data_IF_013230096396
#
_entry.id   IF_013230096396
#
_cell.length_a   1.000
_cell.length_b   1.000
_cell.length_c   1.000
_cell.angle_alpha   90.00
_cell.angle_beta   90.00
_cell.angle_gamma   90.00
#
_symmetry.space_group_name_H-M   'P 1'
#
loop_
_entity.id
_entity.type
_entity.pdbx_description
1 polymer ?
#
# COMPACT_ATOMS: atom_id res chain seq x y z
N UNK A 1 -25.79 -43.34 -3.16
CA UNK A 1 -25.36 -41.53 -3.36
C UNK A 1 -24.08 -41.10 -4.63
N UNK A 2 -24.45 -40.39 -5.27
CA UNK A 2 -23.40 -40.00 -6.28
C UNK A 2 -22.80 -38.96 -5.17
N UNK A 3 -20.84 -39.52 -5.65
CA UNK A 3 -20.13 -38.57 -4.87
C UNK A 3 -20.32 -37.30 -5.58
N UNK A 4 -20.47 -36.23 -4.68
CA UNK A 4 -20.44 -34.92 -4.75
C UNK A 4 -19.25 -34.22 -4.91
N UNK A 5 -18.37 -33.85 -6.18
CA UNK A 5 -17.19 -33.27 -5.98
C UNK A 5 -17.11 -31.52 -5.62
N UNK A 6 -16.47 -31.50 -5.01
CA UNK A 6 -16.53 -29.92 -4.67
C UNK A 6 -15.20 -29.31 -5.06
N UNK A 7 -15.12 -27.86 -4.87
CA UNK A 7 -13.82 -27.05 -4.85
C UNK A 7 -13.25 -26.91 -3.76
N UNK A 8 -11.80 -26.95 -3.14
CA UNK A 8 -11.00 -26.93 -2.43
C UNK A 8 -10.35 -25.44 -2.49
N UNK A 9 -9.98 -25.53 -3.77
CA UNK A 9 -9.27 -23.99 -4.07
C UNK A 9 -9.01 -23.86 -5.34
N UNK A 10 -8.87 -22.52 -5.47
CA UNK A 10 -8.52 -21.62 -6.66
C UNK A 10 -7.12 -21.03 -6.63
N UNK A 11 -6.38 -21.71 -7.90
CA UNK A 11 -5.02 -21.39 -7.13
C UNK A 11 -4.15 -20.99 -8.62
N UNK A 12 -2.39 -20.80 -8.81
CA UNK A 12 -1.94 -20.86 -9.79
C UNK A 12 -1.95 -22.07 -10.44
N UNK A 13 -1.38 -22.55 -11.54
CA UNK A 13 -1.19 -24.06 -11.91
C UNK A 13 -0.14 -24.47 -11.13
N UNK A 14 0.98 -23.62 -11.12
CA UNK A 14 2.38 -24.54 -9.92
C UNK A 14 1.88 -24.59 -8.57
N UNK A 15 1.08 -24.05 -7.61
CA UNK A 15 -0.02 -24.20 -6.52
C UNK A 15 -0.66 -25.16 -6.85
N UNK A 16 -1.62 -25.30 -7.47
CA UNK A 16 -2.77 -26.41 -7.59
C UNK A 16 -2.10 -27.23 -7.94
N UNK A 17 -1.10 -27.73 -8.44
CA UNK A 17 -0.13 -28.90 -9.17
C UNK A 17 0.55 -29.65 -7.93
N UNK A 18 1.46 -28.05 -6.73
CA UNK A 18 1.55 -29.16 -5.57
C UNK A 18 0.88 -29.54 -4.82
N UNK A 19 -0.54 -28.85 -4.53
CA UNK A 19 -1.25 -29.23 -3.46
C UNK A 19 -1.94 -30.85 -4.16
N UNK A 20 -2.50 -30.56 -5.62
CA UNK A 20 -2.85 -32.03 -5.90
C UNK A 20 -1.64 -33.13 -5.65
N UNK A 21 -0.53 -33.02 -5.78
CA UNK A 21 0.55 -33.91 -5.41
C UNK A 21 0.66 -34.43 -3.84
N UNK A 22 0.07 -33.16 -3.02
CA UNK A 22 0.31 -33.44 -1.33
C UNK A 22 -1.06 -34.18 -1.35
N UNK A 23 -1.97 -34.23 -1.60
CA UNK A 23 -3.69 -34.82 -1.27
C UNK A 23 -3.47 -35.68 -1.77
N UNK A 24 -3.08 -36.16 -3.19
CA UNK A 24 -3.05 -37.68 -3.50
C UNK A 24 -1.78 -38.35 -2.61
N UNK A 25 -0.82 -37.90 -2.45
CA UNK A 25 0.07 -39.01 -1.34
C UNK A 25 -0.71 -38.91 0.13
N UNK A 26 -1.64 -38.08 0.86
CA UNK A 26 -1.93 -38.68 1.99
C UNK A 26 -3.51 -39.42 1.29
N UNK A 27 -3.76 -39.97 0.54
CA UNK A 27 -5.10 -40.66 -0.24
C UNK A 27 -5.63 -39.97 -0.59
N UNK A 28 -5.81 -38.77 -0.42
CA UNK A 28 -6.91 -38.04 -0.80
C UNK A 28 -7.38 -37.91 -2.59
N UNK A 29 -8.18 -38.73 -3.28
CA UNK A 29 -8.35 -38.17 -4.88
C UNK A 29 -8.16 -36.86 -5.47
N UNK A 30 -7.78 -36.38 -5.91
CA UNK A 30 -7.88 -35.16 -6.60
C UNK A 30 -7.72 -34.33 -8.00
N UNK A 31 -8.10 -33.65 -8.41
CA UNK A 31 -8.06 -32.79 -9.58
C UNK A 31 -8.26 -32.01 -10.32
N UNK A 32 -7.63 -31.41 -11.02
CA UNK A 32 -7.47 -30.01 -11.53
C UNK A 32 -8.09 -29.65 -12.67
N UNK A 33 -9.24 -28.57 -12.68
CA UNK A 33 -10.01 -27.82 -13.54
C UNK A 33 -9.57 -26.69 -14.36
N UNK A 34 -10.01 -26.08 -15.39
CA UNK A 34 -9.49 -24.65 -16.17
C UNK A 34 -7.97 -24.88 -16.19
N UNK A 35 -7.51 -25.92 -16.23
CA UNK A 35 -5.92 -26.18 -17.01
C UNK A 35 -5.79 -25.87 -18.81
N UNK A 36 -5.91 -24.48 -19.11
CA UNK A 36 -5.41 -24.22 -20.59
C UNK A 36 -3.86 -24.38 -20.97
N UNK A 37 -3.71 -25.76 -21.41
CA UNK A 37 -2.62 -26.27 -21.74
C UNK A 37 -2.37 -25.78 -23.28
N UNK A 38 -3.19 -24.61 -23.72
CA UNK A 38 -2.29 -24.42 -25.25
C UNK A 38 -1.66 -22.74 -25.00
N UNK A 39 -0.61 -22.88 -25.57
CA UNK A 39 -0.06 -21.16 -25.33
C UNK A 39 0.39 -20.62 -24.18
N UNK A 40 1.42 -20.92 -23.79
CA UNK A 40 2.34 -19.36 -22.93
C UNK A 40 1.50 -18.24 -21.81
N UNK A 41 0.54 -18.97 -21.48
CA UNK A 41 -0.62 -17.57 -20.37
C UNK A 41 -0.21 -18.60 -19.48
N UNK A 42 0.01 -18.21 -18.49
CA UNK A 42 -0.19 -18.41 -17.05
C UNK A 42 -1.32 -18.10 -16.63
N UNK A 43 -2.13 -19.77 -16.36
CA UNK A 43 -3.46 -19.56 -15.68
C UNK A 43 -3.58 -19.45 -14.87
N UNK A 44 -4.00 -18.09 -14.44
CA UNK A 44 -4.67 -17.45 -13.11
C UNK A 44 -6.00 -18.24 -12.79
N UNK A 45 -6.34 -18.96 -12.04
CA UNK A 45 -7.92 -19.96 -11.62
C UNK A 45 -7.88 -21.26 -11.89
N UNK A 46 -6.51 -22.03 -11.24
CA UNK A 46 -7.11 -23.57 -11.73
C UNK A 46 -7.93 -24.09 -10.62
N UNK A 47 -8.79 -24.89 -10.56
CA UNK A 47 -9.28 -25.29 -9.83
C UNK A 47 -9.17 -26.88 -9.70
N UNK A 48 -8.89 -27.09 -7.85
CA UNK A 48 -8.30 -28.20 -7.15
C UNK A 48 -9.67 -28.29 -7.01
N UNK A 49 -10.51 -29.88 -7.07
CA UNK A 49 -11.69 -30.66 -6.82
C UNK A 49 -11.14 -31.85 -6.18
N UNK A 50 -12.16 -31.77 -5.30
CA UNK A 50 -11.82 -33.22 -4.42
C UNK A 50 -13.46 -34.02 -4.08
N UNK A 51 -13.74 -35.05 -3.41
CA UNK A 51 -15.03 -35.49 -3.04
C UNK A 51 -15.35 -34.90 -1.66
N UNK A 52 -16.67 -34.61 -1.70
CA UNK A 52 -17.06 -33.74 -0.59
C UNK A 52 -16.79 -34.45 0.81
N UNK A 53 -16.75 -35.87 0.74
CA UNK A 53 -16.24 -36.69 1.97
C UNK A 53 -14.88 -37.23 2.56
N UNK A 54 -14.63 -36.15 1.30
CA UNK A 54 -12.72 -35.69 1.89
C UNK A 54 -12.49 -34.65 2.61
N UNK A 55 -13.11 -33.91 2.34
CA UNK A 55 -13.22 -32.32 2.71
C UNK A 55 -12.51 -32.18 3.86
N UNK A 56 -13.24 -32.96 5.15
CA UNK A 56 -12.04 -32.33 6.20
C UNK A 56 -10.80 -32.98 5.80
N UNK A 57 -10.53 -33.93 5.79
CA UNK A 57 -9.15 -34.09 5.71
C UNK A 57 -8.01 -33.41 4.75
N UNK A 58 -9.06 -33.30 3.20
CA UNK A 58 -8.18 -32.64 2.28
C UNK A 58 -8.15 -31.00 3.35
N UNK A 59 -8.75 -30.27 4.06
CA UNK A 59 -8.49 -28.83 4.88
C UNK A 59 -7.52 -28.95 5.59
N UNK A 60 -7.40 -30.14 6.16
CA UNK A 60 -6.20 -30.18 7.23
C UNK A 60 -4.96 -30.54 6.41
N UNK A 61 -4.86 -31.13 5.15
CA UNK A 61 -3.51 -31.05 4.27
C UNK A 61 -3.40 -29.84 3.53
N UNK A 62 -4.44 -29.31 2.97
CA UNK A 62 -4.65 -28.28 2.85
C UNK A 62 -3.88 -26.57 3.48
N UNK A 63 -4.58 -26.67 5.17
CA UNK A 63 -3.90 -25.64 5.90
C UNK A 63 -2.40 -26.05 6.38
N UNK A 64 -2.07 -26.86 6.46
CA UNK A 64 -0.53 -27.89 6.50
C UNK A 64 0.20 -26.89 5.14
N UNK A 65 -0.45 -27.52 4.40
CA UNK A 65 0.27 -26.51 2.76
C UNK A 65 0.24 -25.17 2.56
N UNK A 66 -0.36 -24.70 3.49
CA UNK A 66 -0.71 -23.51 3.67
C UNK A 66 0.31 -22.68 4.94
N UNK A 67 0.74 -23.11 5.54
CA UNK A 67 1.22 -23.23 6.60
C UNK A 67 2.80 -23.92 6.40
N UNK A 68 3.17 -24.26 5.22
CA UNK A 68 4.60 -24.47 4.54
C UNK A 68 4.89 -23.47 3.66
N UNK A 69 3.73 -22.60 2.73
CA UNK A 69 3.79 -21.85 1.93
C UNK A 69 4.23 -20.70 3.27
N UNK A 70 3.89 -20.43 4.46
CA UNK A 70 4.31 -19.56 5.26
C UNK A 70 5.64 -19.80 5.86
N UNK A 71 5.80 -20.85 5.86
CA UNK A 71 7.12 -21.49 6.21
C UNK A 71 8.73 -21.43 5.08
N UNK A 72 7.88 -21.76 4.02
CA UNK A 72 9.06 -21.37 2.84
C UNK A 72 9.18 -19.64 2.77
N UNK A 73 8.24 -18.87 3.37
CA UNK A 73 8.48 -17.23 3.66
C UNK A 73 9.18 -16.85 4.99
N UNK A 74 9.73 -18.11 5.99
CA UNK A 74 10.42 -18.18 6.71
C UNK A 74 12.13 -17.72 6.15
N UNK A 75 11.63 -16.87 5.35
CA UNK A 75 13.32 -15.99 5.86
C UNK A 75 13.20 -15.53 7.28
N UNK A 76 14.35 -15.37 7.86
CA UNK A 76 14.21 -14.73 9.30
C UNK A 76 13.60 -13.61 9.15
N UNK A 77 13.39 -13.33 9.71
CA UNK A 77 12.29 -11.38 9.75
C UNK A 77 13.65 -10.39 10.22
N UNK A 78 14.64 -10.34 9.38
CA UNK A 78 16.13 -9.84 9.44
C UNK A 78 14.83 -7.88 9.00
N UNK A 79 14.44 -7.55 9.42
CA UNK A 79 14.13 -6.33 9.46
C UNK A 79 14.71 -5.62 8.34
N UNK A 80 14.44 -5.36 7.28
CA UNK A 80 15.53 -4.90 6.12
C UNK A 80 15.93 -3.37 6.12
N UNK A 81 16.60 -3.06 6.78
CA UNK A 81 17.23 -2.20 7.64
C UNK A 81 17.67 -0.90 6.43
N UNK A 82 17.26 -0.83 5.27
CA UNK A 82 17.70 0.47 4.69
C UNK A 82 15.71 0.89 4.20
N UNK A 83 15.32 1.37 5.34
CA UNK A 83 13.67 1.93 4.89
C UNK A 83 14.55 3.12 3.78
N UNK A 84 13.95 2.81 2.50
CA UNK A 84 13.64 4.26 1.46
C UNK A 84 11.86 5.02 1.30
N UNK A 85 12.43 5.97 1.82
CA UNK A 85 10.58 7.09 1.36
C UNK A 85 11.06 7.40 0.30
N UNK A 86 10.12 7.28 -0.84
CA UNK A 86 9.33 7.97 -1.76
C UNK A 86 9.12 9.14 -1.88
N UNK A 87 9.24 10.39 -2.28
CA UNK A 87 8.06 11.86 -1.93
C UNK A 87 8.01 12.57 -3.83
N UNK A 88 6.82 11.91 -3.99
CA UNK A 88 6.59 13.23 -5.32
C UNK A 88 6.21 14.36 -4.96
N UNK A 89 7.18 15.39 -5.73
CA UNK A 89 6.79 16.38 -5.58
C UNK A 89 6.54 17.35 -6.67
N UNK A 90 5.26 18.39 -6.60
CA UNK A 90 5.22 19.07 -8.18
C UNK A 90 5.23 20.78 -6.86
N UNK A 91 5.94 20.93 -5.58
CA UNK A 91 6.39 22.00 -5.46
C UNK A 91 5.24 22.69 -4.73
N UNK A 92 3.77 22.55 -5.14
CA UNK A 92 3.15 22.70 -3.68
C UNK A 92 3.37 22.78 -2.65
N UNK A 93 2.99 23.70 -2.25
CA UNK A 93 2.48 23.59 -0.46
C UNK A 93 1.98 22.48 0.28
N UNK A 94 0.96 21.59 -0.70
CA UNK A 94 0.70 20.12 -0.45
C UNK A 94 2.19 18.72 -0.70
N UNK A 95 2.85 18.94 -1.15
CA UNK A 95 4.25 18.67 -1.65
C UNK A 95 5.34 19.01 -0.75
N UNK A 96 5.63 19.98 -0.28
CA UNK A 96 6.08 20.55 0.50
C UNK A 96 5.94 19.66 1.97
N UNK A 97 4.54 19.47 2.46
CA UNK A 97 4.37 19.22 3.59
C UNK A 97 4.66 17.57 3.58
N UNK A 98 4.39 16.60 2.57
CA UNK A 98 4.52 15.49 2.48
C UNK A 98 5.90 15.66 2.37
N UNK A 99 6.96 16.50 2.15
CA UNK A 99 8.92 16.12 2.25
C UNK A 99 8.88 16.42 3.74
N UNK A 100 8.23 17.38 4.20
CA UNK A 100 8.65 17.85 5.55
C UNK A 100 8.64 16.59 6.55
N UNK A 101 6.91 15.84 6.46
CA UNK A 101 6.46 14.59 7.28
C UNK A 101 7.58 13.77 6.94
N UNK A 102 7.87 13.49 5.67
CA UNK A 102 9.07 12.26 5.06
C UNK A 102 10.75 12.25 5.58
N UNK A 103 10.83 13.83 5.55
CA UNK A 103 12.44 14.10 6.14
C UNK A 103 12.18 13.74 7.32
N UNK A 104 11.34 14.26 8.51
CA UNK A 104 11.22 13.85 9.76
C UNK A 104 11.18 12.81 10.01
N UNK A 105 10.55 11.92 9.55
CA UNK A 105 10.20 10.02 9.84
C UNK A 105 11.58 9.51 9.12
N UNK A 106 12.06 9.50 7.64
CA UNK A 106 13.07 8.91 7.49
C UNK A 106 14.49 9.49 8.74
N UNK A 107 14.64 10.43 9.14
CA UNK A 107 15.66 10.92 9.88
C UNK A 107 15.61 9.93 11.23
N UNK A 108 14.19 9.61 11.84
CA UNK A 108 14.15 8.65 12.94
C UNK A 108 14.70 7.26 12.65
N UNK A 109 14.10 7.12 11.02
CA UNK A 109 15.07 5.58 10.64
C UNK A 109 16.44 5.26 10.05
N UNK A 110 16.91 6.41 10.19
CA UNK A 110 18.10 6.45 9.50
C UNK A 110 18.03 5.49 7.84
N UNK A 111 17.21 5.93 7.07
CA UNK A 111 17.22 5.64 5.79
C UNK A 111 17.13 6.64 4.62
N UNK A 112 16.80 6.27 3.49
CA UNK A 112 17.24 7.00 2.41
C UNK A 112 15.98 7.63 2.47
N UNK A 113 15.71 8.86 1.87
CA UNK A 113 14.46 10.26 1.31
C UNK A 113 14.90 9.96 -0.23
N UNK A 114 14.41 9.89 -1.23
CA UNK A 114 14.04 10.57 -2.64
C UNK A 114 13.10 11.08 -2.77
N UNK A 115 13.31 12.44 -3.38
CA UNK A 115 12.62 13.43 -4.04
C UNK A 115 12.49 13.22 -5.20
N UNK A 116 11.24 12.99 -5.88
CA UNK A 116 10.97 12.35 -6.91
C UNK A 116 10.03 13.72 -7.37
N UNK A 117 10.80 14.12 -8.97
CA UNK A 117 9.60 14.83 -9.77
C UNK A 117 9.37 14.36 -11.22
N UNK A 118 8.53 14.55 -11.37
CA UNK A 118 7.93 14.13 -13.45
C UNK A 118 7.54 15.58 -13.81
N UNK A 119 8.35 15.90 -14.58
CA UNK A 119 7.56 17.06 -15.97
C UNK A 119 7.13 16.37 -16.81
N UNK A 120 6.12 17.01 -17.72
CA UNK A 120 5.15 16.89 -18.76
C UNK A 120 6.03 17.61 -19.56
N UNK A 121 6.52 17.33 -20.89
CA UNK A 121 6.80 17.60 -21.88
C UNK A 121 5.70 16.98 -23.05
N UNK A 122 4.81 17.75 -23.58
CA UNK A 122 4.03 17.29 -24.60
C UNK A 122 4.65 16.41 -25.50
N UNK A 123 4.78 15.38 -26.02
CA UNK A 123 5.83 14.71 -27.13
C UNK A 123 3.94 14.56 -28.20
N UNK A 124 4.61 15.56 -29.04
CA UNK A 124 3.91 15.78 -30.53
C UNK A 124 3.67 14.47 -30.99
N UNK A 125 2.77 13.41 -30.65
CA UNK A 125 2.28 12.24 -31.57
C UNK A 125 1.61 12.96 -32.75
N UNK A 126 2.82 13.42 -33.83
CA UNK A 126 2.38 13.76 -34.91
C UNK A 126 1.87 12.60 -35.14
N UNK A 127 0.56 12.27 -35.88
CA UNK A 127 0.80 11.69 -36.76
C UNK A 127 1.01 11.65 -38.25
N UNK A 128 1.84 11.15 -39.16
CA UNK A 128 2.98 12.11 -40.27
C UNK A 128 1.67 11.93 -41.65
N UNK A 129 0.23 13.04 -41.26
CA UNK A 129 -0.08 13.31 -42.11
C UNK A 129 -0.33 14.56 -42.95
N UNK A 130 0.70 15.08 -43.43
CA UNK A 130 1.68 15.92 -44.41
C UNK A 130 3.31 16.14 -44.68
N UNK A 131 3.54 16.46 -46.29
CA UNK A 131 4.72 16.71 -46.25
C UNK A 131 5.47 17.66 -45.87
N UNK A 132 4.75 18.26 -44.46
CA UNK A 132 5.41 19.45 -43.87
C UNK A 132 6.28 19.18 -42.80
N UNK A 133 7.62 18.70 -42.84
CA UNK A 133 8.58 18.94 -41.42
C UNK A 133 8.58 20.34 -41.39
N UNK A 134 7.58 21.06 -39.99
CA UNK A 134 7.55 21.71 -38.93
C UNK A 134 8.36 20.79 -37.94
N UNK A 135 10.06 21.65 -37.85
CA UNK A 135 10.54 21.09 -36.88
C UNK A 135 10.44 21.87 -35.61
N UNK A 136 9.37 21.29 -34.76
CA UNK A 136 8.55 22.40 -33.95
C UNK A 136 9.92 22.49 -32.70
N UNK A 137 10.46 23.38 -33.00
CA UNK A 137 11.74 24.14 -32.46
C UNK A 137 11.17 24.70 -30.91
N UNK A 138 10.22 25.05 -30.96
CA UNK A 138 9.68 25.60 -29.65
C UNK A 138 9.05 24.65 -28.80
N UNK A 139 9.08 23.42 -28.95
CA UNK A 139 8.89 22.15 -28.31
C UNK A 139 9.60 21.85 -27.55
N UNK A 140 11.18 21.81 -27.80
CA UNK A 140 12.22 21.13 -27.30
C UNK A 140 12.88 22.03 -26.56
N UNK A 141 12.66 23.74 -27.14
CA UNK A 141 12.90 24.54 -25.91
C UNK A 141 12.56 24.52 -24.91
N UNK A 142 10.73 24.43 -24.79
CA UNK A 142 9.83 24.38 -23.64
C UNK A 142 10.03 23.48 -22.85
N UNK A 143 10.05 22.12 -23.08
CA UNK A 143 11.01 20.81 -22.66
C UNK A 143 12.01 21.06 -21.75
N UNK A 144 13.19 21.76 -22.64
CA UNK A 144 14.40 21.75 -21.88
C UNK A 144 14.20 22.98 -20.56
N UNK A 145 13.30 24.43 -21.07
CA UNK A 145 12.97 24.94 -19.67
C UNK A 145 12.12 24.47 -18.44
N UNK A 146 11.36 23.44 -19.01
CA UNK A 146 10.56 23.06 -17.85
C UNK A 146 11.50 21.84 -17.14
N UNK A 147 12.49 21.18 -17.78
CA UNK A 147 13.12 20.35 -17.11
C UNK A 147 14.52 20.90 -16.25
N UNK A 148 14.86 22.36 -16.91
CA UNK A 148 15.82 23.07 -16.12
C UNK A 148 15.28 23.48 -14.57
N UNK A 149 13.77 24.01 -14.81
CA UNK A 149 13.23 24.56 -13.46
C UNK A 149 12.92 23.60 -12.58
N UNK A 150 12.78 22.10 -13.54
CA UNK A 150 12.72 20.60 -12.12
C UNK A 150 13.95 20.76 -11.16
N UNK A 151 14.68 20.63 -11.84
CA UNK A 151 16.21 20.21 -11.90
C UNK A 151 16.66 21.57 -10.96
N UNK A 152 16.48 22.89 -10.85
CA UNK A 152 16.88 23.75 -9.68
C UNK A 152 15.88 23.77 -8.65
N UNK A 153 14.70 23.75 -8.93
CA UNK A 153 13.82 23.66 -7.83
C UNK A 153 13.67 22.26 -6.43
N UNK A 154 14.27 20.86 -7.50
CA UNK A 154 14.42 19.99 -6.76
C UNK A 154 15.82 19.95 -6.11
N UNK A 155 16.47 20.64 -6.49
CA UNK A 155 18.31 20.68 -6.15
C UNK A 155 17.85 21.46 -4.94
N UNK A 156 17.48 22.71 -5.35
CA UNK A 156 16.78 23.89 -3.83
C UNK A 156 16.49 23.14 -2.68
N UNK A 157 15.21 21.97 -2.87
CA UNK A 157 14.67 21.11 -1.67
C UNK A 157 15.85 20.11 -1.11
N UNK A 158 16.43 19.48 -2.08
CA UNK A 158 17.90 18.54 -1.68
C UNK A 158 18.65 19.05 -0.80
N UNK A 159 19.16 20.29 -1.11
CA UNK A 159 20.16 20.86 -0.50
C UNK A 159 19.64 21.79 1.04
N UNK A 160 18.29 22.13 1.10
CA UNK A 160 17.67 22.49 2.45
C UNK A 160 17.60 21.74 3.35
N UNK A 161 17.45 19.96 2.70
CA UNK A 161 17.43 19.39 3.62
C UNK A 161 18.38 18.45 4.09
N UNK A 162 19.70 18.67 2.93
CA UNK A 162 20.65 18.20 3.68
C UNK A 162 21.74 18.96 4.83
N UNK A 163 21.65 20.67 3.93
CA UNK A 163 21.89 21.34 5.25
C UNK A 163 21.09 21.51 6.45
N UNK A 164 19.83 20.97 6.59
CA UNK A 164 18.95 20.53 8.11
C UNK A 164 19.62 19.58 8.09
N UNK A 165 20.18 18.15 7.59
CA UNK A 165 20.75 17.15 8.42
C UNK A 165 21.97 17.57 9.25
N UNK A 166 23.05 18.79 8.55
CA UNK A 166 24.04 18.64 8.72
C UNK A 166 23.92 19.56 10.29
N UNK A 167 22.99 20.55 10.45
CA UNK A 167 22.97 21.84 11.09
C UNK A 167 22.05 20.38 12.26
N UNK A 168 21.48 19.36 12.52
CA UNK A 168 21.03 19.20 13.75
C UNK A 168 21.96 17.72 13.60
N UNK A 169 23.07 17.53 13.21
CA UNK A 169 24.19 16.90 13.20
C UNK A 169 23.40 15.31 13.08
N UNK A 170 22.50 14.98 12.25
CA UNK A 170 21.60 13.45 12.16
C UNK A 170 22.69 12.58 11.20
N UNK A 171 22.92 11.96 11.22
CA UNK A 171 23.97 10.64 10.96
C UNK A 171 22.41 9.02 10.35
N UNK A 172 23.45 9.00 9.39
CA UNK A 172 23.09 7.49 9.00
C UNK A 172 21.53 7.92 7.50
N UNK A 173 21.05 8.96 7.50
CA UNK A 173 19.85 9.44 6.26
C UNK A 173 20.88 10.18 4.90
N UNK A 174 20.30 9.42 4.09
CA UNK A 174 20.85 9.62 2.51
C UNK A 174 19.51 10.45 1.94
N UNK A 175 19.89 11.82 0.83
CA UNK A 175 18.83 12.19 0.64
C UNK A 175 19.31 12.68 -0.78
N UNK A 176 18.20 11.90 -1.82
CA UNK A 176 18.53 11.67 -2.75
C UNK A 176 17.49 12.34 -3.98
N UNK A 177 17.55 13.01 -5.19
CA UNK A 177 16.18 12.89 -6.00
C UNK A 177 16.83 12.38 -7.44
N UNK A 178 15.44 12.47 -8.06
CA UNK A 178 14.97 11.81 -9.35
C UNK A 178 13.85 12.58 -10.15
N UNK A 179 14.23 12.79 -11.27
CA UNK A 179 13.68 13.82 -12.17
C UNK A 179 13.12 12.38 -13.89
N UNK A 180 12.12 12.82 -13.92
CA UNK A 180 11.90 11.55 -15.01
C UNK A 180 10.68 13.06 -15.66
N UNK A 181 11.17 12.56 -17.18
CA UNK A 181 10.01 12.77 -18.19
C UNK A 181 9.24 12.18 -18.29
N UNK A 182 7.84 12.64 -18.15
CA UNK A 182 6.62 12.04 -18.36
C UNK A 182 5.16 12.19 -17.58
N UNK A 183 4.17 11.01 -17.79
CA UNK A 183 2.99 11.32 -16.85
C UNK A 183 3.40 10.92 -15.17
N UNK A 184 2.77 12.03 -14.73
CA UNK A 184 3.68 11.94 -12.72
C UNK A 184 2.72 10.58 -12.68
N UNK A 185 1.75 9.72 -12.40
CA UNK A 185 1.07 8.38 -12.24
C UNK A 185 1.66 7.60 -12.73
N UNK A 186 2.64 7.57 -13.93
CA UNK A 186 3.23 6.47 -14.58
C UNK A 186 4.65 6.45 -14.37
N UNK A 187 5.26 7.16 -14.11
CA UNK A 187 6.44 7.59 -14.23
C UNK A 187 6.63 7.36 -12.60
N UNK A 188 5.87 7.74 -11.61
CA UNK A 188 6.03 7.29 -10.22
C UNK A 188 5.68 5.79 -9.79
N UNK A 189 4.46 5.23 -10.68
CA UNK A 189 4.18 3.46 -10.35
C UNK A 189 5.40 2.63 -11.40
N UNK A 190 5.64 3.37 -12.51
CA UNK A 190 7.29 2.85 -12.62
C UNK A 190 8.58 2.99 -12.04
N UNK A 191 9.00 3.98 -11.30
CA UNK A 191 9.87 4.06 -10.20
C UNK A 191 9.88 3.17 -9.21
N UNK A 192 8.19 3.13 -8.70
CA UNK A 192 8.09 2.61 -7.69
C UNK A 192 8.12 0.70 -7.85
N UNK A 193 8.03 0.54 -8.81
CA UNK A 193 8.03 -1.11 -9.22
C UNK A 193 9.60 -1.62 -9.25
N UNK A 194 10.13 -0.16 -9.80
CA UNK A 194 11.87 -0.60 -9.69
C UNK A 194 12.33 -0.66 -8.91
N UNK A 195 12.72 -0.29 -7.76
CA UNK A 195 12.74 0.79 -6.76
C UNK A 195 12.72 0.22 -5.43
N UNK A 196 11.09 -0.24 -5.63
CA UNK A 196 10.32 -0.98 -4.68
C UNK A 196 10.62 -0.26 -3.14
N UNK A 197 10.30 0.73 -2.97
CA UNK A 197 10.54 1.76 -1.53
C UNK A 197 9.57 1.54 -0.63
N UNK A 198 10.25 1.58 0.35
CA UNK A 198 9.31 1.03 1.66
C UNK A 198 8.30 1.96 2.08
N UNK A 199 7.87 2.94 1.63
CA UNK A 199 6.39 3.83 1.89
C UNK A 199 6.85 4.90 0.56
N UNK A 200 5.23 5.39 -0.11
CA UNK A 200 5.93 6.96 -0.89
C UNK A 200 4.71 7.64 -0.02
N UNK A 201 5.20 8.90 0.40
CA UNK A 201 4.48 9.87 1.27
C UNK A 201 4.33 11.56 -0.09
N UNK A 202 3.12 11.53 0.19
CA UNK A 202 2.63 12.21 -1.29
C UNK A 202 1.23 13.34 -1.02
N UNK A 203 1.03 14.27 -1.12
CA UNK A 203 0.09 15.08 -0.59
C UNK A 203 -1.45 14.65 -1.44
N UNK A 204 -2.56 14.72 -0.89
CA UNK A 204 -3.87 14.73 -1.09
C UNK A 204 -4.17 15.67 -2.25
N UNK A 205 -3.62 16.71 -2.55
CA UNK A 205 -3.34 17.60 -3.73
C UNK A 205 -2.50 18.07 -4.33
N UNK A 206 -2.25 18.34 -5.51
CA UNK A 206 -1.48 18.93 -6.21
C UNK A 206 -1.65 20.61 -6.31
N UNK A 207 -1.03 21.00 -7.59
CA UNK A 207 -0.80 22.31 -7.88
C UNK A 207 -2.14 23.07 -8.57
N UNK A 208 -2.48 21.80 -9.47
CA UNK A 208 -3.75 22.09 -10.19
C UNK A 208 -4.83 22.11 -9.45
N UNK A 209 -5.63 22.76 -9.07
CA UNK A 209 -6.71 23.05 -8.07
C UNK A 209 -7.96 22.68 -8.83
N UNK A 210 -9.21 21.63 -8.81
CA UNK A 210 -10.12 21.37 -8.98
C UNK A 210 -10.74 20.99 -7.86
N UNK A 211 -11.71 21.22 -7.58
CA UNK A 211 -12.51 21.02 -6.62
C UNK A 211 -12.16 21.15 -4.58
N UNK A 212 -12.70 21.68 -4.13
CA UNK A 212 -12.12 21.67 -2.50
C UNK A 212 -12.98 20.74 -1.69
N UNK A 213 -12.94 19.53 -2.69
CA UNK A 213 -13.62 18.22 -1.59
C UNK A 213 -13.10 16.86 -1.91
N UNK A 214 -11.94 16.64 -3.39
CA UNK A 214 -11.60 15.67 -3.77
C UNK A 214 -9.96 15.57 -3.51
N UNK A 215 -9.41 14.28 -3.64
CA UNK A 215 -8.24 14.12 -4.02
C UNK A 215 -7.73 14.07 -5.42
N UNK A 216 -6.34 14.36 -5.50
CA UNK A 216 -6.10 14.80 -7.06
C UNK A 216 -6.01 13.27 -7.71
N UNK A 217 -5.89 13.26 -8.91
CA UNK A 217 -5.96 12.38 -9.60
C UNK A 217 -4.75 11.47 -10.02
N UNK A 218 -3.57 11.81 -9.59
CA UNK A 218 -2.54 11.60 -9.29
C UNK A 218 -2.49 10.56 -8.32
N UNK A 219 -2.64 11.76 -7.12
CA UNK A 219 -2.76 10.72 -5.62
C UNK A 219 -3.59 9.26 -5.87
N UNK A 220 -4.97 9.74 -5.93
CA UNK A 220 -5.89 8.48 -6.24
C UNK A 220 -5.22 7.31 -7.03
N UNK A 221 -4.51 7.93 -8.10
CA UNK A 221 -4.34 6.79 -8.86
C UNK A 221 -2.86 5.90 -8.19
N UNK A 222 -2.23 6.66 -7.39
CA UNK A 222 -1.03 6.05 -6.85
C UNK A 222 -1.36 4.88 -5.81
N UNK A 223 -2.65 5.81 -5.31
CA UNK A 223 -3.01 5.00 -3.72
C UNK A 223 -3.95 3.55 -5.03
N UNK A 224 -4.35 3.45 -5.61
CA UNK A 224 -5.10 2.46 -6.80
C UNK A 224 -4.29 1.28 -7.21
N UNK A 225 -3.25 1.81 -7.46
CA UNK A 225 -1.95 1.00 -8.51
C UNK A 225 -0.76 0.54 -8.10
N UNK A 226 -0.16 1.35 -6.99
CA UNK A 226 1.21 1.24 -5.85
C UNK A 226 1.32 -0.51 -5.24
N UNK A 227 1.93 -0.60 -5.56
CA UNK A 227 2.43 -2.26 -4.83
C UNK A 227 3.16 -1.83 -3.37
N UNK A 228 3.52 -0.50 -3.43
CA UNK A 228 4.05 -0.34 -2.10
C UNK A 228 3.05 0.35 -1.01
N UNK A 229 3.30 0.70 0.44
CA UNK A 229 2.64 1.38 0.92
C UNK A 229 2.74 2.74 0.57
N UNK A 230 1.08 3.59 0.54
CA UNK A 230 1.13 5.19 -0.03
C UNK A 230 0.59 5.88 1.52
N UNK A 231 1.23 6.64 1.72
CA UNK A 231 0.87 7.63 3.01
C UNK A 231 0.58 8.96 2.40
N UNK A 232 -0.68 9.12 2.22
CA UNK A 232 -1.53 10.42 2.03
C UNK A 232 -2.02 11.33 2.52
N UNK A 233 -1.35 12.61 2.44
CA UNK A 233 -1.21 13.67 3.71
C UNK A 233 -2.77 14.66 3.46
N UNK A 234 -2.87 14.65 4.12
CA UNK A 234 -4.17 15.87 3.92
C UNK A 234 -3.46 17.36 3.85
N UNK A 235 -4.48 18.29 2.85
CA UNK A 235 -4.08 19.96 3.18
C UNK A 235 -4.68 20.39 4.43
N UNK A 236 -5.64 20.03 4.96
CA UNK A 236 -6.27 20.68 6.39
C UNK A 236 -5.58 19.26 7.70
N UNK A 237 -4.52 18.69 7.34
CA UNK A 237 -3.73 17.70 8.39
C UNK A 237 -2.61 18.84 8.93
N UNK A 238 -2.68 19.23 9.93
CA UNK A 238 -1.49 20.22 10.38
C UNK A 238 -0.49 19.82 10.99
N UNK A 239 0.53 19.41 10.19
CA UNK A 239 1.65 18.88 10.58
C UNK A 239 2.72 19.76 11.31
N UNK A 240 2.88 18.89 12.86
CA UNK A 240 3.60 19.49 13.80
C UNK A 240 4.93 18.87 14.33
N UNK A 241 5.38 17.92 13.69
CA UNK A 241 6.70 17.01 13.85
C UNK A 241 6.36 16.17 13.90
N UNK A 242 7.10 14.64 13.68
CA UNK A 242 7.22 13.58 13.48
C UNK A 242 6.41 12.89 15.13
N UNK A 243 6.96 13.94 15.82
CA UNK A 243 7.22 12.96 17.48
C UNK A 243 5.78 13.24 18.25
N UNK A 244 4.98 14.35 17.43
CA UNK A 244 3.44 14.30 17.81
C UNK A 244 2.63 13.30 17.00
N UNK A 245 3.27 12.19 16.50
CA UNK A 245 2.15 11.52 16.22
C UNK A 245 2.32 10.23 16.65
N UNK A 246 1.60 9.43 17.83
CA UNK A 246 1.72 8.87 18.95
C UNK A 246 0.62 8.00 18.50
N UNK A 247 -0.34 7.68 17.82
CA UNK A 247 -1.38 6.78 17.67
C UNK A 247 -1.52 6.30 16.45
N UNK A 248 -1.39 5.25 15.76
CA UNK A 248 -1.63 4.77 14.05
C UNK A 248 -2.90 3.98 14.63
N UNK A 249 -4.01 4.22 13.84
CA UNK A 249 -5.08 2.73 13.55
C UNK A 249 -5.10 1.46 12.28
N UNK A 250 -4.83 0.79 12.54
CA UNK A 250 -4.79 -0.24 11.60
C UNK A 250 -6.16 -0.58 11.55
N UNK A 251 -6.79 -0.50 10.24
CA UNK A 251 -8.47 -1.03 9.78
C UNK A 251 -8.09 -2.44 9.26
N UNK A 252 -8.73 -3.53 9.95
CA UNK A 252 -8.59 -4.39 9.81
C UNK A 252 -9.61 -5.44 8.88
N UNK A 253 -9.88 -5.67 7.88
CA UNK A 253 -11.28 -6.75 6.87
C UNK A 253 -11.23 -8.46 7.50
N UNK A 254 -10.23 -8.99 8.39
CA UNK A 254 -9.51 -9.86 8.58
C UNK A 254 -9.72 -10.89 7.13
N UNK A 255 -8.55 -10.17 6.16
CA UNK A 255 -8.35 -10.65 5.34
C UNK A 255 -6.63 -10.92 5.32
N UNK A 256 -6.15 -12.31 4.47
CA UNK A 256 -5.15 -12.46 4.70
C UNK A 256 -4.10 -11.43 4.18
N UNK A 257 -4.40 -10.49 3.82
CA UNK A 257 -3.47 -9.46 3.52
C UNK A 257 -3.04 -8.65 4.35
N UNK A 258 -3.62 -8.63 5.91
CA UNK A 258 -3.57 -8.06 6.94
C UNK A 258 -2.38 -8.28 7.14
N UNK A 259 -2.33 -9.82 7.27
CA UNK A 259 -1.09 -10.29 8.12
C UNK A 259 0.39 -9.57 7.68
N UNK A 260 0.36 -9.43 6.72
CA UNK A 260 1.63 -8.84 5.71
C UNK A 260 1.66 -7.36 5.73
N UNK A 261 0.16 -6.68 6.00
CA UNK A 261 0.32 -5.61 6.12
C UNK A 261 1.20 -4.78 7.61
N UNK A 262 0.03 -5.63 8.46
CA UNK A 262 0.88 -5.35 9.94
C UNK A 262 2.52 -5.69 10.44
N UNK A 263 2.50 -6.73 9.53
CA UNK A 263 4.15 -6.87 9.64
C UNK A 263 4.97 -6.12 8.74
N UNK A 264 4.83 -5.24 8.03
CA UNK A 264 4.94 -3.93 7.33
C UNK A 264 5.32 -2.70 7.86
N UNK A 265 3.94 -2.55 8.62
CA UNK A 265 3.33 -1.20 9.36
C UNK A 265 4.59 -1.68 10.18
N UNK A 266 4.22 -2.30 10.79
CA UNK A 266 5.33 -2.69 12.38
C UNK A 266 6.74 -2.31 11.82
N UNK A 267 7.42 -2.89 10.85
CA UNK A 267 8.71 -2.44 10.17
C UNK A 267 9.12 -0.90 9.72
N UNK A 268 8.17 0.11 9.09
CA UNK A 268 8.31 1.17 8.72
C UNK A 268 8.03 2.20 10.11
N UNK A 269 6.96 1.81 11.12
CA UNK A 269 6.94 2.74 12.36
C UNK A 269 7.47 2.20 13.45
N UNK A 270 7.88 1.05 13.54
CA UNK A 270 8.64 1.02 14.90
C UNK A 270 9.53 1.86 15.51
N UNK A 271 10.62 2.18 14.80
CA UNK A 271 11.92 3.30 15.71
C UNK A 271 10.87 4.64 16.12
N UNK A 272 9.42 5.28 15.69
CA UNK A 272 8.42 6.09 16.12
C UNK A 272 8.32 5.97 17.12
N UNK A 273 8.24 4.67 18.17
CA UNK A 273 7.50 4.51 18.79
C UNK A 273 6.34 4.97 18.96
N UNK A 274 5.49 4.29 17.98
CA UNK A 274 4.04 4.93 18.11
C UNK A 274 3.12 3.23 18.62
N UNK A 275 1.89 3.98 19.48
CA UNK A 275 1.00 2.97 19.09
C UNK A 275 0.14 2.59 18.23
N UNK A 276 0.64 1.05 17.85
CA UNK A 276 -0.93 0.54 16.88
C UNK A 276 -2.17 -0.02 17.15
N UNK A 277 -3.42 0.69 17.17
CA UNK A 277 -4.67 0.34 17.06
C UNK A 277 -5.20 -0.45 15.99
N UNK A 278 -4.93 -1.65 15.98
CA UNK A 278 -5.42 -2.44 15.31
C UNK A 278 -7.08 -2.81 15.84
N UNK A 279 -8.07 -2.27 14.67
CA UNK A 279 -9.61 -2.21 15.28
C UNK A 279 -10.04 -2.96 13.55
N UNK A 280 -11.24 -3.73 14.18
CA UNK A 280 -12.01 -3.72 13.37
C UNK A 280 -13.53 -3.55 13.36
N UNK A 281 -14.37 -2.69 12.40
CA UNK A 281 -15.56 -2.52 12.63
C UNK A 281 -16.14 -3.56 12.48
N UNK A 282 -16.94 -4.17 13.18
CA UNK A 282 -18.42 -5.00 13.13
C UNK A 282 -19.52 -4.43 12.82
N UNK A 283 -20.33 -4.59 11.69
CA UNK A 283 -21.90 -3.99 10.98
C UNK A 283 -22.83 -5.47 11.18
N UNK A 284 -22.14 -6.29 10.92
CA UNK A 284 -22.88 -7.29 11.16
C UNK A 284 -23.66 -8.22 12.09
N UNK A 285 -22.64 -7.88 13.74
CA UNK A 285 -23.01 -8.52 14.74
C UNK A 285 -22.85 -9.88 15.11
N UNK A 286 -21.93 -10.19 13.97
CA UNK A 286 -21.21 -11.62 14.34
C UNK A 286 -20.14 -11.62 15.27
N UNK A 287 -20.08 -10.94 16.39
CA UNK A 287 -19.24 -10.41 17.55
C UNK A 287 -18.26 -11.86 17.95
N UNK A 288 -18.70 -12.95 18.38
CA UNK A 288 -18.05 -14.12 18.37
C UNK A 288 -16.96 -14.62 17.39
N UNK A 289 -17.53 -14.79 16.18
CA UNK A 289 -16.65 -14.71 14.69
C UNK A 289 -15.61 -14.05 14.37
N UNK A 290 -16.00 -12.42 14.75
CA UNK A 290 -14.94 -11.37 14.87
C UNK A 290 -14.02 -11.83 15.67
N UNK A 291 -14.34 -12.30 16.72
CA UNK A 291 -13.40 -12.08 18.04
C UNK A 291 -12.24 -13.16 18.24
N UNK A 292 -12.99 -14.35 17.33
CA UNK A 292 -12.17 -15.59 16.88
C UNK A 292 -10.72 -15.14 16.11
N UNK A 293 -11.36 -14.76 14.71
CA UNK A 293 -10.36 -13.72 13.46
C UNK A 293 -9.18 -12.68 14.24
N UNK A 294 -10.23 -11.82 15.41
CA UNK A 294 -8.86 -10.59 15.91
C UNK A 294 -8.07 -11.88 16.90
N UNK A 295 -8.24 -12.97 17.24
CA UNK A 295 -7.02 -13.41 18.49
C UNK A 295 -6.56 -13.97 17.17
N UNK A 296 -6.60 -14.52 15.86
CA UNK A 296 -6.00 -15.06 15.00
C UNK A 296 -4.79 -13.91 14.03
N UNK A 297 -5.02 -12.96 14.19
CA UNK A 297 -4.38 -11.65 14.22
C UNK A 297 -3.49 -11.11 14.93
N UNK A 298 -3.98 -11.39 16.49
CA UNK A 298 -3.08 -11.48 17.11
C UNK A 298 -1.94 -12.64 17.80
N UNK A 299 -2.00 -13.77 17.72
CA UNK A 299 -1.13 -14.97 17.65
C UNK A 299 -0.55 -14.87 16.29
N UNK A 300 -0.60 -13.98 14.98
CA UNK A 300 0.48 -14.07 14.14
C UNK A 300 1.20 -13.17 14.47
N UNK A 301 0.61 -11.90 15.13
CA UNK A 301 1.70 -10.61 15.59
C UNK A 301 2.59 -11.51 16.65
N UNK A 302 2.03 -12.12 17.87
CA UNK A 302 2.89 -12.83 18.74
C UNK A 302 4.09 -13.65 18.00
N UNK A 303 3.43 -14.58 17.48
CA UNK A 303 4.23 -15.67 16.78
C UNK A 303 5.73 -15.21 15.45
N UNK A 304 5.51 -13.88 15.25
CA UNK A 304 6.13 -12.84 14.64
C UNK A 304 7.40 -12.33 14.98
N UNK A 305 6.51 -11.89 16.94
CA UNK A 305 7.05 -11.18 17.59
C UNK A 305 6.90 -9.46 17.01
N UNK A 306 5.89 -9.17 16.71
CA UNK A 306 5.51 -7.68 16.65
C UNK A 306 4.51 -7.25 17.46
N UNK A 307 3.93 -8.03 18.17
CA UNK A 307 2.91 -8.05 19.22
C UNK A 307 2.81 -6.85 20.13
N UNK A 308 4.57 -6.37 20.07
CA UNK A 308 4.66 -5.24 21.15
C UNK A 308 3.86 -3.72 20.69
N UNK A 309 3.70 -3.12 21.62
CA UNK A 309 3.09 -1.16 21.24
C UNK A 309 1.81 -1.72 20.45
N UNK A 310 1.21 -3.28 20.10
CA UNK A 310 -0.33 -3.36 19.24
C UNK A 310 -1.34 -3.57 20.28
N UNK A 311 -2.18 -2.80 20.12
CA UNK A 311 -4.16 -2.92 20.63
C UNK A 311 -4.23 -3.74 19.73
N UNK A 312 -5.32 -4.65 20.33
CA UNK A 312 -6.45 -5.41 19.52
C UNK A 312 -7.85 -5.22 19.75
N UNK A 313 -8.64 -4.28 18.92
CA UNK A 313 -9.60 -4.29 19.05
C UNK A 313 -10.82 -4.19 18.25
N UNK A 314 -12.20 -4.43 18.83
CA UNK A 314 -13.24 -4.81 18.17
C UNK A 314 -14.65 -4.00 18.23
N UNK A 315 -14.96 -2.47 17.47
CA UNK A 315 -15.28 -1.80 17.11
C UNK A 315 -17.16 -2.23 16.86
N UNK A 316 -17.88 -2.40 17.42
CA UNK A 316 -19.47 -2.42 16.94
C UNK A 316 -20.23 -1.47 16.80
N UNK A 317 -20.73 -0.96 15.36
CA UNK A 317 -21.15 -0.13 14.79
C UNK A 317 -22.16 -0.42 13.11
N UNK A 318 -23.40 -0.13 13.29
CA UNK A 318 -24.47 0.01 12.12
C UNK A 318 -24.01 0.74 10.99
N UNK A 319 -22.92 1.50 11.15
CA UNK A 319 -22.39 2.53 10.05
C UNK A 319 -20.97 2.25 10.19
N UNK A 320 -20.15 1.32 9.02
CA UNK A 320 -18.82 1.49 8.89
C UNK A 320 -18.64 2.75 9.21
N UNK A 321 -18.75 3.92 8.83
CA UNK A 321 -18.07 5.29 8.49
C UNK A 321 -18.25 5.84 9.97
N UNK A 322 -19.37 5.74 10.42
CA UNK A 322 -19.20 6.07 11.63
C UNK A 322 -18.59 5.25 12.78
N UNK A 323 -18.57 4.26 12.28
CA UNK A 323 -17.48 2.93 13.21
C UNK A 323 -15.65 4.01 13.47
N UNK A 324 -15.59 4.55 12.12
CA UNK A 324 -14.00 4.70 11.86
C UNK A 324 -13.95 5.77 12.51
N UNK A 325 -15.16 6.95 12.71
CA UNK A 325 -15.08 8.47 12.82
C UNK A 325 -14.95 8.47 14.52
N UNK A 326 -15.65 7.29 14.72
CA UNK A 326 -15.38 6.73 16.33
C UNK A 326 -14.28 6.47 17.02
N UNK A 327 -13.83 5.43 15.84
CA UNK A 327 -12.17 4.78 16.33
C UNK A 327 -11.52 6.13 16.40
N UNK A 328 -11.14 7.22 15.43
CA UNK A 328 -10.47 8.12 15.43
C UNK A 328 -10.41 9.18 16.37
N UNK A 329 -11.59 9.72 16.69
CA UNK A 329 -11.92 10.23 18.25
C UNK A 329 -11.82 9.31 19.14
N UNK A 330 -11.70 8.47 19.80
CA UNK A 330 -12.27 7.93 20.61
C UNK A 330 -10.84 7.25 21.09
N UNK A 331 -9.72 7.14 20.04
CA UNK A 331 -8.45 6.76 20.75
C UNK A 331 -7.27 7.29 19.80
N UNK A 332 -7.81 8.79 19.58
CA UNK A 332 -7.07 9.98 19.28
C UNK A 332 -5.93 9.29 17.97
N UNK A 333 -6.67 8.86 16.49
CA UNK A 333 -5.74 8.10 15.89
C UNK A 333 -5.19 9.47 14.86
N UNK A 334 -3.61 9.59 15.00
CA UNK A 334 -2.72 10.65 13.87
C UNK A 334 -2.84 10.15 12.62
N UNK A 335 -2.87 8.63 12.59
CA UNK A 335 -2.67 8.08 10.78
C UNK A 335 -4.14 6.99 10.76
N UNK A 336 -4.26 7.27 10.13
CA UNK A 336 -5.70 5.73 9.87
C UNK A 336 -4.42 5.20 8.75
N UNK A 337 -4.78 3.65 8.80
CA UNK A 337 -4.07 2.43 7.73
C UNK A 337 -4.85 1.69 7.49
N UNK A 338 -4.99 0.70 6.67
CA UNK A 338 -5.14 0.03 6.11
C UNK A 338 -5.38 -0.57 4.59
N UNK A 339 -5.58 -1.85 4.83
CA UNK A 339 -5.16 -2.47 3.36
C UNK A 339 -6.17 -2.70 2.32
N UNK A 340 -5.49 -2.31 1.34
CA UNK A 340 -6.72 -2.39 0.02
C UNK A 340 -6.65 -3.62 -0.88
N UNK A 341 -7.76 -4.30 -0.74
CA UNK A 341 -8.11 -5.16 -1.83
C UNK A 341 -8.76 -4.62 -2.84
N UNK A 342 -8.47 -5.51 -4.24
CA UNK A 342 -9.25 -4.74 -5.37
C UNK A 342 -10.11 -4.98 -5.33
N UNK A 343 -10.97 -3.86 -5.11
CA UNK A 343 -12.29 -3.97 -5.27
C UNK A 343 -13.13 -3.88 -4.22
N UNK A 344 -12.91 -3.41 -3.57
CA UNK A 344 -13.60 -4.38 -1.46
C UNK A 344 -13.44 -3.15 -0.50
N UNK A 345 -12.12 -2.69 -0.11
CA UNK A 345 -12.22 -1.80 1.09
C UNK A 345 -12.16 -0.47 0.11
N UNK A 346 -10.86 -0.39 -0.92
CA UNK A 346 -11.01 1.31 -1.50
C UNK A 346 -12.51 1.16 -2.40
N UNK A 347 -13.51 0.23 -2.26
CA UNK A 347 -14.83 0.54 -2.97
C UNK A 347 -15.97 1.39 -1.87
N UNK A 348 -15.34 0.15 -0.99
CA UNK A 348 -16.11 0.52 0.51
C UNK A 348 -16.34 1.59 0.65
N UNK A 349 -14.77 2.46 0.48
CA UNK A 349 -14.53 3.96 1.32
C UNK A 349 -14.12 4.79 0.06
N UNK A 350 -14.32 4.59 -1.17
CA UNK A 350 -13.84 5.48 -2.33
C UNK A 350 -15.26 5.08 -3.55
N UNK A 351 -16.45 4.29 -3.71
CA UNK A 351 -17.53 4.36 -4.50
C UNK A 351 -18.84 5.01 -4.14
N UNK A 352 -18.61 5.49 -2.83
CA UNK A 352 -19.34 6.25 -2.44
C UNK A 352 -18.72 7.82 -2.51
N UNK A 353 -19.50 8.15 -3.39
CA UNK A 353 -19.31 9.59 -3.59
C UNK A 353 -18.89 10.72 -2.76
N UNK A 354 -19.78 10.18 -1.29
CA UNK A 354 -19.98 10.67 0.21
C UNK A 354 -18.54 9.63 1.07
N UNK A 355 -17.57 8.50 1.06
CA UNK A 355 -17.03 7.93 1.89
C UNK A 355 -15.70 8.74 1.36
N UNK A 356 -15.42 8.80 -0.59
CA UNK A 356 -14.88 9.91 -1.03
C UNK A 356 -14.66 11.31 -0.34
N UNK A 357 -15.71 11.70 0.44
CA UNK A 357 -15.47 13.29 1.38
C UNK A 357 -14.99 12.69 2.25
N UNK A 358 -15.90 11.94 3.10
CA UNK A 358 -15.74 11.61 4.68
C UNK A 358 -14.31 11.04 5.14
N UNK A 359 -13.36 10.68 4.43
CA UNK A 359 -12.11 9.86 4.55
C UNK A 359 -11.38 10.71 4.33
N UNK A 360 -11.56 11.88 3.46
CA UNK A 360 -10.60 12.99 2.90
C UNK A 360 -10.86 14.50 3.53
N UNK A 361 -11.94 14.41 4.10
CA UNK A 361 -12.60 16.08 4.57
C UNK A 361 -11.74 15.60 5.94
N UNK A 362 -11.54 14.16 6.37
CA UNK A 362 -10.48 14.20 8.06
C UNK A 362 -9.09 14.95 7.67
N UNK A 363 -9.02 15.45 8.45
CA UNK A 363 -7.80 16.14 9.12
C UNK A 363 -6.99 15.11 9.11
N UNK A 364 -6.77 13.42 9.22
CA UNK A 364 -6.06 12.54 9.69
C UNK A 364 -5.19 11.83 8.16
N UNK A 365 -4.16 11.12 7.92
CA UNK A 365 -3.21 11.18 7.15
C UNK A 365 -3.88 9.92 7.16
N UNK A 366 -3.97 9.23 5.65
CA UNK A 366 -3.85 8.10 4.97
C UNK A 366 -2.66 7.20 5.09
N UNK A 367 -2.51 5.84 5.31
CA UNK A 367 -1.46 4.97 4.90
C UNK A 367 -2.08 3.87 4.30
N UNK A 368 -2.34 3.41 3.33
CA UNK A 368 -2.69 2.40 2.27
C UNK A 368 -1.58 1.09 1.96
N UNK A 369 -1.98 -0.04 2.33
CA UNK A 369 -1.15 -1.04 2.24
C UNK A 369 -1.59 -1.85 1.00
N UNK A 370 -0.89 -2.19 0.43
CA UNK A 370 -1.84 -3.05 -1.03
C UNK A 370 -1.55 -4.73 -0.87
N UNK A 371 -2.78 -5.70 -1.33
CA UNK A 371 -2.81 -6.48 -1.72
C UNK A 371 -2.15 -7.79 -3.00
#
# INVERSE_FOLDING_TARGET
MKDKIITLATLTYEKAHLVKTLLENEGIDCFLEHINLIQGAVSSGVKVKISEIDFEQAMIVFDSIREMDFESTHKEFELDKNINILVPVDFSEYSKKAVEMAFDWVSRLKGRLTIFNSFYSPVSSGLPFSDSYVYDVNLDELSHDLKEESESRIKEIEDELKNRLKEKNIEGVVVDSVIRRGIAEHEILGYSKVHEPSVIVMGTRGADKKAVDLIGSVTAEIIELAKCPVLAVPESFSYSGIDNIKTIGYLSIFSDADFTALEKLKQIVDPLGVKIVCCHISTNGDLEKDTVKMEGLRDHCRKRKIDDNIEFEIISNEDFLVGIESLVQSKNIDILSFTTYKRNLITRLLNASVAKKMLFHSTTPLLVFHA
#
